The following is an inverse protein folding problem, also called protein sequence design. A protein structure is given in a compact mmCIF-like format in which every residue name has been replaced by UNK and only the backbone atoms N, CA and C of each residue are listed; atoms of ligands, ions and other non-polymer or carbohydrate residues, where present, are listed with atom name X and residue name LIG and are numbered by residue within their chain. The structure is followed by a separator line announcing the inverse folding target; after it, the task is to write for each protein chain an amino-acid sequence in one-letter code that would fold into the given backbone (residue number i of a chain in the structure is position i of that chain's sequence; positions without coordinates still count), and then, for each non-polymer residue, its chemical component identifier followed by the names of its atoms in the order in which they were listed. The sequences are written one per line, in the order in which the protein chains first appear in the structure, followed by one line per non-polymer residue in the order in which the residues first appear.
data_IF_612925605460
#
_entry.id   IF_612925605460
#
_cell.length_a   1.000
_cell.length_b   1.000
_cell.length_c   1.000
_cell.angle_alpha   90.00
_cell.angle_beta   90.00
_cell.angle_gamma   90.00
#
_symmetry.space_group_name_H-M   'P 1'
#
loop_
_entity.id
_entity.type
_entity.pdbx_description
1 polymer ?
#
# COMPACT_ATOMS: atom_id res chain seq x y z
N UNK A 1 5.96 -1.74 13.80
CA UNK A 1 5.66 -2.26 12.90
C UNK A 1 5.94 -3.42 13.50
N UNK A 2 4.76 -4.43 13.23
CA UNK A 2 4.74 -5.83 13.60
C UNK A 2 4.15 -6.74 12.62
N UNK A 3 5.00 -7.00 11.69
CA UNK A 3 4.63 -8.26 10.54
C UNK A 3 4.90 -9.51 11.13
N UNK A 4 3.47 -10.11 11.02
CA UNK A 4 2.88 -11.39 11.76
C UNK A 4 3.24 -12.31 10.46
N UNK A 5 4.27 -13.04 10.39
CA UNK A 5 4.68 -14.40 9.61
C UNK A 5 3.71 -15.34 10.36
N UNK A 6 3.24 -16.24 9.33
CA UNK A 6 3.23 -17.43 10.57
C UNK A 6 3.67 -18.14 10.83
N UNK A 7 4.78 -18.45 11.91
CA UNK A 7 5.52 -19.29 12.63
C UNK A 7 4.72 -20.70 12.41
N UNK A 8 4.89 -21.57 11.71
CA UNK A 8 4.83 -22.98 11.58
C UNK A 8 6.01 -23.31 11.81
N UNK A 9 6.36 -23.68 13.28
CA UNK A 9 7.84 -24.75 13.76
C UNK A 9 7.59 -26.29 13.30
N UNK A 10 6.24 -26.47 12.87
CA UNK A 10 6.12 -28.33 12.59
C UNK A 10 6.16 -28.16 10.95
N UNK A 11 7.72 -29.40 10.36
CA UNK A 11 7.51 -29.40 9.17
C UNK A 11 6.13 -29.15 8.37
N UNK A 12 5.66 -28.33 7.83
CA UNK A 12 4.17 -28.91 7.09
C UNK A 12 4.89 -29.41 5.93
N UNK A 13 4.61 -30.76 5.72
CA UNK A 13 4.27 -30.84 4.37
C UNK A 13 3.02 -30.55 3.80
N UNK A 14 3.75 -29.75 2.81
CA UNK A 14 2.54 -29.59 2.14
C UNK A 14 1.29 -30.38 1.34
N UNK A 15 -0.15 -30.31 2.12
CA UNK A 15 -0.75 -31.03 1.16
C UNK A 15 -0.77 -31.08 -0.12
N UNK A 16 -0.62 -32.09 -0.73
CA UNK A 16 -0.32 -32.10 -1.71
C UNK A 16 -1.79 -32.19 -2.79
N UNK A 17 -2.25 -31.01 -3.33
CA UNK A 17 -3.20 -31.25 -3.43
C UNK A 17 -3.89 -29.43 -2.71
N UNK A 18 -3.67 -28.58 -2.26
CA UNK A 18 -4.19 -26.99 -2.39
C UNK A 18 -2.99 -26.10 -3.10
N UNK A 19 -3.35 -25.44 -4.19
CA UNK A 19 -3.43 -25.25 -5.06
C UNK A 19 -3.29 -23.65 -4.52
N UNK A 20 -4.03 -23.15 -3.76
CA UNK A 20 -3.96 -21.42 -2.92
C UNK A 20 -3.60 -21.75 -1.55
N UNK A 21 -2.35 -20.95 -1.39
CA UNK A 21 -2.21 -20.39 0.28
C UNK A 21 -3.01 -18.78 0.40
N UNK A 22 -3.98 -18.92 1.00
CA UNK A 22 -4.51 -17.74 1.90
C UNK A 22 -3.52 -17.00 2.37
N UNK A 23 -2.82 -16.17 1.82
CA UNK A 23 -2.78 -15.55 3.06
C UNK A 23 -3.14 -14.16 3.50
N UNK A 24 -3.71 -13.96 4.96
CA UNK A 24 -4.00 -13.03 5.20
C UNK A 24 -3.32 -12.38 6.59
N UNK A 25 -2.08 -11.02 5.32
CA UNK A 25 -1.47 -10.06 6.39
C UNK A 25 -2.12 -8.92 7.18
N UNK A 26 -1.79 -9.06 8.07
CA UNK A 26 -2.42 -7.32 8.70
C UNK A 26 -1.54 -6.67 8.88
N UNK A 27 -1.32 -5.47 7.85
CA UNK A 27 -0.82 -4.34 8.43
C UNK A 27 -1.23 -3.21 10.15
N UNK A 28 -0.66 -3.24 10.59
CA UNK A 28 -1.29 -2.15 11.68
C UNK A 28 -0.06 -0.58 11.24
N UNK A 29 -0.72 0.55 11.16
CA UNK A 29 0.13 1.29 11.23
C UNK A 29 -0.17 2.47 12.61
N UNK A 30 0.82 2.54 13.29
CA UNK A 30 0.74 3.53 14.58
C UNK A 30 1.71 4.50 14.30
N UNK A 31 1.10 5.84 14.90
CA UNK A 31 2.12 7.31 14.49
C UNK A 31 3.04 6.60 15.95
N UNK A 32 4.34 7.10 15.65
CA UNK A 32 5.32 7.11 16.68
C UNK A 32 4.92 8.66 17.06
N UNK A 33 4.62 9.80 16.55
CA UNK A 33 4.66 10.78 16.92
C UNK A 33 3.43 11.53 18.31
N UNK A 34 4.16 11.67 19.24
CA UNK A 34 3.08 12.41 20.49
C UNK A 34 3.90 13.46 21.16
N UNK A 35 2.84 14.58 20.52
CA UNK A 35 1.89 14.57 20.12
C UNK A 35 1.90 14.97 18.94
N UNK A 36 0.48 14.06 17.88
CA UNK A 36 0.24 14.06 16.94
C UNK A 36 -0.54 13.56 16.29
N UNK A 37 -1.52 12.50 16.81
CA UNK A 37 -2.40 11.37 16.69
C UNK A 37 -3.48 11.93 15.54
N UNK A 38 -3.63 13.06 16.07
CA UNK A 38 -4.89 14.34 15.18
C UNK A 38 -4.65 14.28 13.87
N UNK A 39 -3.48 14.08 13.08
CA UNK A 39 -2.77 14.71 11.90
C UNK A 39 -2.72 12.97 11.45
N UNK A 40 -2.69 12.16 12.00
CA UNK A 40 -2.55 10.44 11.33
C UNK A 40 -4.31 10.04 11.23
N UNK A 41 -5.08 10.77 10.67
CA UNK A 41 -6.49 10.38 10.51
C UNK A 41 -6.63 9.62 9.07
N UNK A 42 -6.00 8.65 8.91
CA UNK A 42 -7.02 7.76 7.63
C UNK A 42 -7.99 7.27 7.44
N UNK A 43 -8.83 8.03 6.58
CA UNK A 43 -10.15 7.41 6.25
C UNK A 43 -10.04 6.17 5.07
N UNK A 44 -9.13 5.94 3.90
CA UNK A 44 -9.32 4.90 3.33
C UNK A 44 -7.75 4.74 3.25
N UNK A 45 -7.66 2.72 3.15
CA UNK A 45 -6.24 2.67 2.35
C UNK A 45 -6.97 1.14 1.89
N UNK A 46 -5.87 1.38 0.05
CA UNK A 46 -5.98 0.76 -0.93
C UNK A 46 -4.78 -0.16 -1.35
N UNK A 47 -4.99 -1.45 -1.35
CA UNK A 47 -3.19 -2.16 -1.28
C UNK A 47 -3.28 -2.90 -2.61
N UNK A 48 -2.52 -2.23 -3.46
CA UNK A 48 -2.32 -3.07 -4.97
C UNK A 48 -0.76 -3.89 -5.10
N UNK A 49 -1.54 -5.23 -4.38
CA UNK A 49 -0.73 -5.91 -4.22
C UNK A 49 0.09 -6.56 -4.97
N UNK A 50 -0.11 -6.86 -6.63
CA UNK A 50 0.85 -6.40 -7.43
C UNK A 50 1.81 -5.74 -7.68
N UNK A 51 1.90 -5.05 -7.26
CA UNK A 51 2.44 -3.61 -7.33
C UNK A 51 3.54 -3.22 -6.09
N UNK A 52 3.05 -4.22 -4.95
CA UNK A 52 3.79 -3.75 -3.92
C UNK A 52 3.19 -2.67 -2.80
N UNK A 53 2.19 -1.99 -3.46
CA UNK A 53 1.40 -0.89 -3.10
C UNK A 53 0.57 -0.73 -1.75
N UNK A 54 0.49 0.28 -1.04
CA UNK A 54 -0.29 0.61 -0.05
C UNK A 54 -0.59 2.22 -0.23
N UNK A 55 -1.71 2.45 -0.05
CA UNK A 55 -2.03 3.46 -0.36
C UNK A 55 -3.04 4.27 0.66
N UNK A 56 -2.55 4.82 1.54
CA UNK A 56 -3.46 5.24 2.85
C UNK A 56 -3.62 6.82 2.47
N UNK A 57 -4.99 7.23 2.85
CA UNK A 57 -5.74 8.26 2.29
C UNK A 57 -5.63 8.46 3.80
N UNK A 58 -5.67 10.23 4.00
CA UNK A 58 -5.79 10.77 4.85
C UNK A 58 -6.84 12.25 4.57
N UNK A 59 -7.91 11.90 4.82
CA UNK A 59 -9.15 12.97 4.34
C UNK A 59 -8.97 14.37 5.26
N UNK A 60 -8.09 14.58 6.43
CA UNK A 60 -7.85 15.56 7.09
C UNK A 60 -6.64 16.41 6.51
N UNK A 61 -5.68 15.66 6.19
CA UNK A 61 -4.51 15.93 5.25
C UNK A 61 -5.11 16.58 3.86
N UNK A 62 -6.52 16.18 3.34
CA UNK A 62 -6.38 15.85 2.22
C UNK A 62 -4.93 15.31 0.86
N UNK A 63 -4.64 14.27 1.11
CA UNK A 63 -3.33 13.59 1.44
C UNK A 63 -3.63 12.46 0.63
N UNK A 64 -3.09 11.49 -0.28
CA UNK A 64 -2.93 10.09 -0.49
C UNK A 64 -0.98 9.95 -0.48
N UNK A 65 -0.67 9.06 0.31
CA UNK A 65 0.05 8.61 0.72
C UNK A 65 0.76 7.40 -0.28
N UNK A 66 1.75 7.16 -0.36
CA UNK A 66 1.61 5.86 -1.61
C UNK A 66 3.02 5.10 -0.90
N UNK A 67 3.20 4.11 -0.15
CA UNK A 67 4.31 3.47 0.38
C UNK A 67 4.48 1.96 -0.41
N UNK A 68 5.73 1.65 -1.05
CA UNK A 68 5.90 1.16 -1.28
C UNK A 68 6.59 -0.02 -0.71
N UNK A 69 5.98 -1.85 -0.52
CA UNK A 69 6.37 -2.79 0.40
C UNK A 69 7.29 -3.61 -0.44
N UNK A 70 8.44 -3.89 -0.11
CA UNK A 70 9.65 -4.73 -0.54
C UNK A 70 9.96 -5.57 0.37
N UNK A 71 9.26 -7.06 0.26
CA UNK A 71 9.73 -8.24 1.09
C UNK A 71 11.04 -8.58 1.34
N UNK A 72 11.61 -8.12 0.16
CA UNK A 72 13.59 -8.60 0.30
C UNK A 72 13.47 -9.69 -0.06
N UNK A 73 15.20 -10.65 0.00
CA UNK A 73 15.19 -12.12 0.14
C UNK A 73 14.64 -13.03 0.89
N UNK A 74 14.09 -12.28 2.42
CA UNK A 74 13.11 -13.10 3.42
C UNK A 74 11.97 -12.20 4.41
N UNK A 75 11.78 -12.52 4.98
CA UNK A 75 10.65 -12.29 5.87
C UNK A 75 11.40 -10.71 6.76
N UNK A 76 12.83 -11.04 7.38
CA UNK A 76 12.72 -9.66 7.96
C UNK A 76 13.84 -8.84 7.37
N UNK A 77 13.69 -9.05 6.29
CA UNK A 77 14.15 -7.71 5.03
C UNK A 77 13.19 -7.06 4.77
N UNK A 78 11.98 -7.56 4.72
CA UNK A 78 10.57 -6.58 4.41
C UNK A 78 10.60 -4.67 5.27
N UNK A 79 10.67 -4.57 3.84
CA UNK A 79 10.45 -2.97 3.95
C UNK A 79 9.47 -1.74 3.77
N UNK A 80 8.88 -1.22 4.33
CA UNK A 80 8.02 -0.23 3.76
C UNK A 80 9.09 0.73 3.81
N UNK A 81 8.64 1.70 1.99
CA UNK A 81 9.50 3.05 1.71
C UNK A 81 8.18 3.71 1.27
N UNK A 82 8.37 5.04 1.77
CA UNK A 82 7.17 6.13 1.20
C UNK A 82 7.77 7.26 -0.26
N UNK A 83 7.13 6.62 -1.01
CA UNK A 83 7.73 7.31 -2.45
C UNK A 83 7.19 8.43 -3.02
N UNK A 84 5.86 8.49 -2.68
CA UNK A 84 4.92 9.36 -3.27
C UNK A 84 4.25 10.09 -2.47
N UNK A 85 3.34 11.20 -2.94
CA UNK A 85 2.06 12.15 -2.41
C UNK A 85 1.34 12.08 -3.09
N UNK A 86 0.29 12.44 -3.40
CA UNK A 86 -0.63 13.19 -4.28
C UNK A 86 -1.46 14.20 -3.12
N UNK A 87 -1.71 15.54 -3.30
CA UNK A 87 -2.65 16.10 -2.68
C UNK A 87 -3.90 16.31 -3.08
N UNK A 88 -4.51 16.48 -2.61
CA UNK A 88 -6.12 17.05 -3.20
C UNK A 88 -6.71 18.13 -2.88
N UNK A 89 -7.31 18.91 -2.93
CA UNK A 89 -8.14 20.33 -2.70
C UNK A 89 -9.44 19.97 -1.94
N UNK A 90 -10.01 18.97 -2.35
CA UNK A 90 -11.84 18.53 -1.28
C UNK A 90 -11.02 17.18 -0.95
N UNK A 91 -12.45 17.00 0.40
CA UNK A 91 -12.15 15.56 1.24
C UNK A 91 -12.41 14.41 0.37
N UNK A 92 -11.22 13.32 0.69
CA UNK A 92 -11.66 12.21 0.20
C UNK A 92 -12.75 11.59 0.67
N UNK A 93 -13.30 10.93 -0.25
CA UNK A 93 -14.69 10.05 -0.12
C UNK A 93 -14.64 8.82 0.01
N UNK A 94 -14.02 8.40 -1.12
CA UNK A 94 -13.39 7.17 -1.41
C UNK A 94 -12.01 6.92 -2.08
N UNK A 95 -11.11 6.39 -1.87
CA UNK A 95 -9.98 5.77 -2.77
C UNK A 95 -10.24 4.20 -3.57
N UNK A 96 -10.20 4.05 -4.79
CA UNK A 96 -9.39 3.07 -5.41
C UNK A 96 -8.42 3.10 -6.23
N UNK A 97 -8.01 1.94 -6.42
CA UNK A 97 -6.79 2.06 -7.25
C UNK A 97 -6.66 0.08 -8.25
N UNK A 98 -6.10 0.76 -9.50
CA UNK A 98 -5.37 -0.57 -10.39
C UNK A 98 -4.01 -0.55 -10.32
N UNK A 99 -3.83 -1.55 -11.15
CA UNK A 99 -2.55 -1.71 -11.23
C UNK A 99 -2.75 -2.70 -12.77
N UNK A 100 -2.08 -1.96 -13.57
CA UNK A 100 -1.65 -2.63 -15.08
C UNK A 100 0.25 -3.18 -15.82
N UNK A 101 0.34 -3.37 -16.62
CA UNK A 101 1.40 -3.38 -16.98
C UNK A 101 1.24 -3.03 -18.49
N UNK A 102 2.25 -1.65 -18.57
CA UNK A 102 1.77 -0.98 -19.77
C UNK A 102 3.68 -0.85 -20.80
N UNK A 103 3.50 -0.79 -21.46
CA UNK A 103 4.71 -0.80 -22.57
C UNK A 103 6.30 -2.08 -21.54
N UNK A 104 5.59 -3.31 -20.16
CA UNK A 104 6.67 -3.88 -19.73
C UNK A 104 7.08 -3.20 -18.58
N UNK A 105 6.22 -1.85 -17.99
CA UNK A 105 6.33 -1.09 -16.90
C UNK A 105 5.26 -0.76 -16.01
N UNK A 106 4.94 -1.30 -14.74
CA UNK A 106 3.92 -1.54 -13.81
C UNK A 106 3.77 0.02 -13.24
N UNK A 107 2.32 0.45 -13.91
CA UNK A 107 2.01 1.55 -13.70
C UNK A 107 0.87 1.28 -12.30
N UNK A 108 0.49 2.20 -11.95
CA UNK A 108 -0.61 1.99 -11.30
C UNK A 108 -1.81 3.68 -11.29
N UNK A 109 -2.64 3.66 -11.16
CA UNK A 109 -4.15 4.03 -11.51
C UNK A 109 -5.13 4.28 -10.69
N UNK A 110 -4.91 5.33 -9.65
CA UNK A 110 -5.50 5.56 -8.63
C UNK A 110 -6.73 6.61 -8.56
N UNK A 111 -7.67 6.05 -8.27
CA UNK A 111 -9.07 7.22 -8.36
C UNK A 111 -9.65 7.53 -6.90
N UNK A 112 -9.31 9.03 -6.79
CA UNK A 112 -9.58 9.48 -5.92
C UNK A 112 -11.64 10.33 -6.10
N UNK A 113 -12.21 9.64 -5.25
CA UNK A 113 -13.65 10.47 -5.69
C UNK A 113 -13.84 11.40 -4.81
N UNK A 114 -14.45 12.46 -4.43
CA UNK A 114 -14.71 13.72 -4.20
C UNK A 114 -16.46 14.28 -4.40
N UNK A 115 -16.64 15.36 -3.65
CA UNK A 115 -18.04 15.40 -3.63
C UNK A 115 -18.28 15.88 -4.88
N UNK A 116 -17.38 16.84 -5.50
CA UNK A 116 -17.47 17.62 -7.04
C UNK A 116 -16.84 16.78 -8.10
N UNK A 117 -15.73 15.89 -8.34
CA UNK A 117 -15.25 15.24 -9.20
C UNK A 117 -14.65 14.11 -8.82
N UNK A 118 -14.48 13.09 -9.98
CA UNK A 118 -13.03 11.88 -9.70
C UNK A 118 -11.83 12.05 -10.41
N UNK A 119 -10.78 12.21 -9.47
CA UNK A 119 -9.39 12.68 -9.50
C UNK A 119 -8.83 11.33 -10.24
N UNK A 120 -7.75 11.11 -11.16
CA UNK A 120 -7.25 9.86 -11.58
C UNK A 120 -5.98 10.47 -11.63
N UNK A 121 -5.06 10.04 -10.88
CA UNK A 121 -3.60 10.07 -10.70
C UNK A 121 -3.10 8.75 -11.13
N UNK A 122 -1.70 8.90 -11.91
CA UNK A 122 -1.13 7.64 -12.09
C UNK A 122 0.40 7.76 -11.66
N UNK A 123 0.87 6.64 -11.43
CA UNK A 123 2.16 6.43 -10.39
C UNK A 123 3.03 5.22 -11.27
N UNK A 124 3.97 5.79 -11.93
CA UNK A 124 4.80 4.91 -13.08
C UNK A 124 6.27 4.07 -11.11
N UNK A 125 6.06 3.44 -11.04
CA UNK A 125 7.08 3.01 -10.10
C UNK A 125 8.47 2.96 -10.55
N UNK A 126 8.95 2.91 -11.76
CA UNK A 126 10.22 3.02 -12.12
C UNK A 126 10.69 4.63 -12.13
N UNK A 127 9.90 5.44 -11.88
CA UNK A 127 10.03 6.62 -11.73
C UNK A 127 10.20 7.50 -10.43
N UNK A 128 9.68 6.29 -9.72
CA UNK A 128 9.80 6.56 -8.08
C UNK A 128 11.07 5.99 -6.98
N UNK A 129 10.98 4.83 -7.70
CA UNK A 129 11.87 3.84 -7.40
C UNK A 129 13.36 3.79 -8.20
N UNK A 130 13.93 5.18 -8.14
CA UNK A 130 15.35 4.87 -8.95
C UNK A 130 16.21 3.81 -8.54
N UNK A 131 17.06 3.03 -9.59
CA UNK A 131 17.94 1.65 -8.68
C UNK A 131 18.47 2.25 -7.58
N UNK A 132 18.15 0.77 -6.67
CA UNK A 132 18.99 0.75 -5.78
C UNK A 132 20.24 -0.06 -6.50
#
# INVERSE_FOLDING_TARGET
MKIRASTSEEGRLLPKGSDSLDCIQTLELKSSAEPGAEEASFNQVVALSQMGLILPANAKKNAIYVVHLDYGPNPASTRLDYISEFTVTMPILSLTGTSDVVHGQSVAQVYCVQTQAIQQYTLELCQCLQAW
#
